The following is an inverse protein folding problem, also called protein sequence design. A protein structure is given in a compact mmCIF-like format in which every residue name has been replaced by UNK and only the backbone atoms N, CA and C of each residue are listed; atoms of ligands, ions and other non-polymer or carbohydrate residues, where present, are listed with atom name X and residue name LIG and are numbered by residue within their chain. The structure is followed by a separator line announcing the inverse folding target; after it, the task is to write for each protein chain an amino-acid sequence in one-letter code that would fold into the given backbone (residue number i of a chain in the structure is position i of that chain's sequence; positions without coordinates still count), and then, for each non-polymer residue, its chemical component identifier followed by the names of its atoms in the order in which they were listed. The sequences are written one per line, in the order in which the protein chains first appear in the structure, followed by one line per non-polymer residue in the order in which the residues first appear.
data_IF_033725542202
#
_entry.id   IF_033725542202
#
_cell.length_a   1.000
_cell.length_b   1.000
_cell.length_c   1.000
_cell.angle_alpha   90.00
_cell.angle_beta   90.00
_cell.angle_gamma   90.00
#
_symmetry.space_group_name_H-M   'P 1'
#
loop_
_entity.id
_entity.type
_entity.pdbx_description
1 polymer ?
#
# COMPACT_ATOMS: atom_id res chain seq x y z
N UNK A 1 10.52 -21.68 27.64
CA UNK A 1 9.34 -20.35 27.79
C UNK A 1 8.20 -20.28 26.76
N UNK A 2 7.14 -20.56 27.03
CA UNK A 2 5.86 -20.62 26.25
C UNK A 2 5.80 -19.17 26.27
N UNK A 3 5.98 -18.53 24.80
CA UNK A 3 5.44 -17.52 24.40
C UNK A 3 3.71 -17.32 24.71
N UNK A 4 3.16 -16.43 25.60
CA UNK A 4 1.84 -16.34 25.40
C UNK A 4 1.52 -15.38 24.08
N UNK A 5 0.72 -16.30 23.35
CA UNK A 5 0.09 -15.21 22.57
C UNK A 5 -0.94 -14.49 23.10
N UNK A 6 -0.41 -13.03 23.25
CA UNK A 6 -1.53 -11.88 23.25
C UNK A 6 -2.45 -11.92 22.56
N UNK A 7 -3.86 -12.19 23.46
CA UNK A 7 -5.17 -12.22 22.88
C UNK A 7 -5.45 -10.78 22.67
N UNK A 8 -5.58 -10.58 21.19
CA UNK A 8 -6.08 -8.71 20.77
C UNK A 8 -7.44 -8.85 21.67
N UNK A 9 -8.05 -8.10 22.58
CA UNK A 9 -9.37 -7.59 23.46
C UNK A 9 -9.88 -7.00 21.80
N UNK A 10 -11.28 -6.76 22.13
CA UNK A 10 -12.46 -6.19 21.53
C UNK A 10 -11.72 -4.52 22.06
N UNK A 11 -11.58 -4.04 22.71
CA UNK A 11 -10.85 -2.69 22.90
C UNK A 11 -9.88 -2.38 22.40
N UNK A 12 -8.63 -3.21 22.37
CA UNK A 12 -8.21 -2.90 20.82
C UNK A 12 -7.66 -3.11 19.60
N UNK A 13 -9.03 -3.17 19.54
CA UNK A 13 -9.32 -3.84 18.05
C UNK A 13 -10.39 -2.23 17.72
N UNK A 14 -11.13 -1.54 18.53
CA UNK A 14 -11.63 -0.52 18.34
C UNK A 14 -10.79 0.65 18.66
N UNK A 15 -10.04 0.29 19.32
CA UNK A 15 -8.32 1.82 19.85
C UNK A 15 -7.87 1.92 18.13
N UNK A 16 -7.62 0.48 18.03
CA UNK A 16 -7.03 0.68 16.56
C UNK A 16 -7.55 1.43 15.35
N UNK A 17 -8.98 0.88 15.05
CA UNK A 17 -9.62 1.49 14.38
C UNK A 17 -9.88 2.50 14.64
N UNK A 18 -10.36 3.26 15.87
CA UNK A 18 -10.14 4.74 15.88
C UNK A 18 -9.15 5.23 15.35
N UNK A 19 -7.65 4.94 15.53
CA UNK A 19 -6.57 5.53 15.10
C UNK A 19 -6.40 5.45 13.98
N UNK A 20 -6.96 4.29 13.05
CA UNK A 20 -7.05 4.52 11.37
C UNK A 20 -8.24 5.05 10.80
N UNK A 21 -8.79 5.50 11.65
CA UNK A 21 -9.86 6.91 10.79
C UNK A 21 -9.31 7.92 11.11
N UNK A 22 -8.20 8.08 11.64
CA UNK A 22 -7.84 9.58 12.24
C UNK A 22 -7.07 9.76 10.62
N UNK A 23 -6.15 8.82 10.05
CA UNK A 23 -5.47 8.95 8.99
C UNK A 23 -6.14 9.39 7.97
N UNK A 24 -5.32 10.12 7.01
CA UNK A 24 -6.17 10.21 5.78
C UNK A 24 -6.12 9.44 4.83
N UNK A 25 -6.64 9.43 3.44
CA UNK A 25 -7.17 8.52 2.50
C UNK A 25 -5.76 7.68 1.63
N UNK A 26 -4.41 8.36 1.51
CA UNK A 26 -3.27 8.10 1.13
C UNK A 26 -2.66 7.16 2.15
N UNK A 27 -2.47 7.50 3.58
CA UNK A 27 -1.75 7.53 4.63
C UNK A 27 -2.74 5.56 4.56
N UNK A 28 -3.97 5.60 5.31
CA UNK A 28 -5.17 4.31 4.41
C UNK A 28 -4.45 3.15 3.73
N UNK A 29 -4.63 3.95 2.69
CA UNK A 29 -3.89 3.10 1.68
C UNK A 29 -2.58 2.53 1.67
N UNK A 30 -1.59 3.43 2.21
CA UNK A 30 0.26 2.62 2.00
C UNK A 30 0.13 2.19 3.51
N UNK A 31 -0.65 1.93 4.39
CA UNK A 31 -0.88 1.35 5.57
C UNK A 31 -1.07 -0.43 5.39
N UNK A 32 -2.17 -0.34 4.34
CA UNK A 32 -3.03 -1.14 4.09
C UNK A 32 -1.91 -2.66 3.40
N UNK A 33 -1.50 -1.55 2.52
CA UNK A 33 -0.04 -2.69 1.28
C UNK A 33 1.54 -2.90 2.45
N UNK A 34 1.32 -1.73 3.47
CA UNK A 34 2.61 -2.38 4.15
C UNK A 34 1.60 -3.80 5.14
N UNK A 35 0.80 -3.26 5.51
CA UNK A 35 -0.02 -4.87 6.51
C UNK A 35 0.45 -6.45 4.96
N UNK A 36 -0.05 -5.87 4.02
CA UNK A 36 -0.27 -7.30 3.32
C UNK A 36 1.76 -7.67 3.11
N UNK A 37 2.63 -6.33 2.84
CA UNK A 37 3.90 -7.05 2.34
C UNK A 37 4.69 -7.87 4.11
N UNK A 38 4.08 -7.38 5.07
CA UNK A 38 4.87 -7.72 6.44
C UNK A 38 3.70 -9.08 6.51
N UNK A 39 2.43 -9.55 6.48
CA UNK A 39 2.01 -10.49 6.47
C UNK A 39 3.05 -11.60 5.54
N UNK A 40 3.11 -11.08 4.55
CA UNK A 40 4.25 -11.99 3.77
C UNK A 40 5.72 -12.17 3.70
N UNK A 41 6.40 -11.53 5.12
CA UNK A 41 7.75 -11.68 5.32
C UNK A 41 8.40 -10.67 3.78
N UNK A 42 7.55 -9.71 3.47
CA UNK A 42 8.56 -9.22 2.62
C UNK A 42 8.88 -7.47 2.87
N UNK A 43 10.14 -7.39 4.08
CA UNK A 43 10.82 -5.99 4.37
C UNK A 43 11.22 -5.25 3.55
N UNK A 44 11.49 -5.25 1.60
CA UNK A 44 11.68 -4.88 1.00
C UNK A 44 10.59 -4.19 0.40
N UNK A 45 9.06 -4.38 0.44
CA UNK A 45 8.07 -3.85 0.23
C UNK A 45 7.72 -2.98 0.99
N UNK A 46 7.87 -3.11 2.42
CA UNK A 46 7.71 -2.32 3.57
C UNK A 46 8.38 -1.15 3.31
N UNK A 47 9.86 -1.04 3.42
CA UNK A 47 11.36 -0.46 3.59
C UNK A 47 10.08 0.68 2.11
N UNK A 48 10.19 0.13 0.96
CA UNK A 48 10.09 0.93 -0.30
C UNK A 48 8.64 1.96 -0.14
N UNK A 49 7.82 1.26 0.30
CA UNK A 49 6.18 1.85 0.55
C UNK A 49 6.50 2.60 1.67
N UNK A 50 7.59 2.73 2.73
CA UNK A 50 7.88 4.15 4.02
C UNK A 50 8.70 4.96 2.87
N UNK A 51 9.11 4.90 2.23
CA UNK A 51 9.97 5.82 1.54
C UNK A 51 9.43 6.72 0.57
N UNK A 52 9.03 5.86 -0.42
CA UNK A 52 7.26 6.49 -0.89
C UNK A 52 6.51 7.52 -0.21
N UNK A 53 6.12 6.93 0.87
CA UNK A 53 5.20 7.78 1.54
C UNK A 53 5.68 9.36 2.05
N UNK A 54 7.22 9.40 1.97
CA UNK A 54 8.33 10.36 2.83
C UNK A 54 8.60 10.87 1.37
N UNK A 55 8.54 10.67 -0.10
CA UNK A 55 8.98 11.55 -0.80
C UNK A 55 7.40 12.07 -1.62
N UNK A 56 6.30 11.39 -1.24
CA UNK A 56 5.17 12.30 -2.20
C UNK A 56 4.30 13.38 -1.26
N UNK A 57 5.36 13.84 0.12
CA UNK A 57 4.43 14.86 0.55
C UNK A 57 4.65 16.40 0.62
N UNK A 58 3.53 16.51 -0.80
CA UNK A 58 3.55 17.85 -1.49
C UNK A 58 3.85 18.00 -2.93
N UNK A 59 4.57 16.66 -3.19
CA UNK A 59 4.92 16.14 -4.36
C UNK A 59 3.47 16.37 -5.87
N UNK A 60 3.49 17.41 -7.11
CA UNK A 60 2.54 17.46 -7.89
C UNK A 60 3.57 17.45 -9.03
N UNK A 61 2.77 16.49 -9.83
CA UNK A 61 3.80 16.47 -11.41
C UNK A 61 2.92 15.54 -12.12
N UNK A 62 2.99 15.72 -13.67
CA UNK A 62 2.54 14.74 -14.60
C UNK A 62 2.65 13.18 -13.91
N UNK A 63 1.88 12.19 -14.70
CA UNK A 63 1.58 10.94 -14.66
C UNK A 63 1.18 10.74 -15.80
N UNK A 64 1.53 9.13 -16.38
CA UNK A 64 1.51 8.58 -17.62
C UNK A 64 1.13 7.28 -16.54
N UNK A 65 -0.37 7.22 -17.60
CA UNK A 65 -1.38 6.30 -16.86
C UNK A 65 -0.87 4.55 -16.95
N UNK A 66 -1.06 4.42 -15.67
CA UNK A 66 -0.56 2.49 -15.93
C UNK A 66 -1.14 2.00 -17.29
N UNK A 67 0.13 0.95 -17.72
CA UNK A 67 -0.40 0.03 -18.53
C UNK A 67 -1.68 -0.78 -18.32
N UNK A 68 -2.28 -0.92 -18.64
CA UNK A 68 -3.66 -2.00 -18.16
C UNK A 68 -3.20 -3.25 -18.32
N UNK A 69 -1.96 -3.94 -19.03
CA UNK A 69 -1.04 -5.29 -18.97
C UNK A 69 -0.27 -4.90 -17.42
N UNK A 70 0.20 -3.92 -16.89
CA UNK A 70 0.68 -4.22 -15.54
C UNK A 70 -0.38 -4.51 -14.46
N UNK A 71 -1.25 -3.95 -14.30
CA UNK A 71 -2.68 -4.52 -13.24
C UNK A 71 -2.83 -6.13 -13.40
N UNK A 72 -3.32 -6.32 -15.09
CA UNK A 72 -3.32 -7.47 -14.81
C UNK A 72 -2.67 -8.91 -14.82
N UNK A 73 -1.01 -8.56 -14.87
CA UNK A 73 -0.01 -9.09 -14.47
C UNK A 73 -0.25 -9.16 -12.94
N UNK A 74 -0.28 -7.97 -12.18
CA UNK A 74 -0.43 -8.08 -11.12
C UNK A 74 -1.59 -8.71 -10.32
N UNK A 75 -2.79 -9.24 -10.80
CA UNK A 75 -3.35 -10.22 -10.50
C UNK A 75 -3.00 -11.44 -10.63
N UNK A 76 -2.53 -12.05 -11.18
CA UNK A 76 -1.56 -13.43 -11.03
C UNK A 76 -0.55 -13.78 -9.73
N UNK A 77 -0.22 -12.87 -9.39
CA UNK A 77 0.98 -12.73 -8.26
C UNK A 77 0.38 -12.05 -6.82
N UNK A 78 -0.86 -11.50 -7.14
CA UNK A 78 -1.49 -10.93 -6.00
C UNK A 78 -2.71 -11.42 -5.69
N UNK A 79 -3.00 -11.72 -3.71
CA UNK A 79 -4.03 -12.01 -3.79
C UNK A 79 -5.63 -11.20 -3.72
N UNK A 80 -6.70 -11.27 -3.89
CA UNK A 80 -7.76 -10.18 -4.76
C UNK A 80 -7.82 -9.29 -3.45
N UNK A 81 -7.19 -9.10 -2.20
CA UNK A 81 -7.91 -8.28 -1.11
C UNK A 81 -6.56 -6.95 -1.64
N UNK A 82 -5.31 -7.88 -1.15
CA UNK A 82 -4.17 -6.80 -1.63
C UNK A 82 -4.32 -6.25 -2.86
N UNK A 83 -4.88 -6.53 -4.01
CA UNK A 83 -5.17 -6.05 -5.63
C UNK A 83 -5.97 -4.62 -5.63
N UNK A 84 -7.19 -5.09 -4.58
CA UNK A 84 -8.01 -3.71 -4.39
C UNK A 84 -6.93 -2.75 -3.32
N UNK A 85 -6.19 -3.19 -2.86
CA UNK A 85 -5.16 -1.85 -2.01
C UNK A 85 -4.17 -1.28 -3.06
N UNK A 86 -4.01 -1.96 -4.27
CA UNK A 86 -2.67 -1.50 -5.12
C UNK A 86 -3.86 -0.67 -6.17
N UNK A 87 -4.92 -0.88 -6.60
CA UNK A 87 -6.34 0.01 -7.60
C UNK A 87 -6.34 1.04 -6.62
N UNK A 88 -7.01 1.07 -5.42
CA UNK A 88 -7.34 2.20 -4.71
C UNK A 88 -5.93 3.41 -4.13
N UNK A 89 -5.06 2.54 -4.26
CA UNK A 89 -3.67 3.43 -3.70
C UNK A 89 -3.41 4.53 -5.45
N UNK A 90 -3.36 3.55 -6.37
CA UNK A 90 -3.41 4.49 -7.77
C UNK A 90 -4.40 5.31 -8.07
N UNK A 91 -5.43 4.64 -7.70
CA UNK A 91 -6.98 5.25 -8.17
C UNK A 91 -7.02 6.77 -6.85
N UNK A 92 -6.56 6.59 -5.93
CA UNK A 92 -6.08 7.72 -5.23
C UNK A 92 -5.00 9.24 -5.71
N UNK A 93 -4.03 8.78 -5.75
CA UNK A 93 -2.78 9.55 -6.46
C UNK A 93 -3.06 9.96 -7.50
N UNK A 94 -3.56 9.14 -8.75
CA UNK A 94 -4.28 9.62 -9.51
C UNK A 94 -5.41 10.78 -9.71
N UNK A 95 -6.49 10.87 -8.74
CA UNK A 95 -7.40 11.72 -8.58
C UNK A 95 -6.82 12.97 -7.98
N UNK A 96 -5.56 13.04 -6.81
CA UNK A 96 -4.84 13.53 -6.20
C UNK A 96 -4.37 14.70 -7.39
N UNK A 97 -3.56 14.01 -8.34
CA UNK A 97 -2.80 15.01 -9.01
C UNK A 97 -1.53 14.14 -8.54
N UNK A 98 -1.04 13.19 -8.08
CA UNK A 98 -0.15 13.19 -7.16
C UNK A 98 0.76 12.33 -8.08
N UNK A 99 1.56 12.89 -9.54
CA UNK A 99 2.25 11.96 -10.29
C UNK A 99 3.47 10.57 -9.61
N UNK A 100 4.16 11.67 -8.89
CA UNK A 100 5.19 11.20 -7.68
C UNK A 100 4.72 9.58 -7.45
N UNK A 101 3.26 9.79 -6.40
CA UNK A 101 2.80 8.47 -5.68
C UNK A 101 2.78 7.96 -6.89
N UNK A 102 2.08 8.44 -7.76
CA UNK A 102 1.36 7.11 -8.52
C UNK A 102 2.34 6.30 -9.51
N UNK A 103 3.14 7.31 -10.22
CA UNK A 103 4.87 6.75 -10.70
C UNK A 103 5.53 5.60 -10.03
N UNK A 104 5.55 6.07 -8.63
CA UNK A 104 6.08 4.98 -7.25
C UNK A 104 5.42 3.54 -6.97
N UNK A 105 4.30 4.06 -7.31
CA UNK A 105 3.41 2.74 -6.70
C UNK A 105 3.56 1.67 -7.93
N UNK A 106 3.38 2.68 -9.00
CA UNK A 106 3.19 1.93 -10.60
C UNK A 106 4.81 1.13 -10.86
N UNK A 107 6.21 1.54 -10.12
CA UNK A 107 7.43 1.35 -9.99
C UNK A 107 7.61 0.01 -9.28
N UNK A 108 6.26 -0.03 -7.89
CA UNK A 108 6.54 -1.38 -7.06
C UNK A 108 5.97 -2.16 -7.85
N UNK A 109 4.97 -1.81 -8.53
CA UNK A 109 4.15 -3.44 -8.88
C UNK A 109 5.05 -4.03 -9.98
N UNK A 110 5.64 -3.13 -10.58
CA UNK A 110 6.35 -4.01 -11.82
C UNK A 110 7.53 -4.79 -11.26
N UNK A 111 8.14 -4.05 -10.42
CA UNK A 111 9.48 -4.83 -9.17
C UNK A 111 8.98 -6.33 -8.80
N UNK A 112 7.79 -5.71 -8.54
CA UNK A 112 6.54 -7.28 -7.75
C UNK A 112 6.42 -8.12 -8.97
N UNK A 113 5.92 -7.84 -10.11
CA UNK A 113 5.34 -8.74 -11.09
C UNK A 113 6.60 -9.20 -12.00
N UNK A 114 8.20 -9.08 -11.70
CA UNK A 114 9.33 -9.10 -12.09
C UNK A 114 9.98 -10.09 -11.06
N UNK A 115 9.62 -10.32 -10.13
CA UNK A 115 9.92 -11.37 -9.20
C UNK A 115 9.43 -12.69 -8.51
#
# INVERSE_FOLDING_TARGET
MKKGKAHLTVDDKEAFLDVVEQFDQESRNLLALMIFALSRHDPKLCEALDELRKTTSGARGPFEAVEVGVLQRLRRVCPKDELKWWERALSFAQRQGNGVMYQGLVDLIERRVAS
#
